data_IF_716205157435
#
_entry.id   IF_716205157435
#
_cell.length_a   1.000
_cell.length_b   1.000
_cell.length_c   1.000
_cell.angle_alpha   90.00
_cell.angle_beta   90.00
_cell.angle_gamma   90.00
#
_symmetry.space_group_name_H-M   'P 1'
#
loop_
_entity.id
_entity.type
_entity.pdbx_description
1 polymer ?
#
# COMPACT_ATOMS: atom_id res chain seq x y z
N UNK A 1 -37.00 -32.25 20.98
CA UNK A 1 -36.24 -32.92 21.75
C UNK A 1 -35.40 -32.26 21.88
N UNK A 2 -34.79 -31.64 23.75
CA UNK A 2 -34.39 -30.62 24.25
C UNK A 2 -32.82 -31.11 24.30
N UNK A 3 -32.27 -30.33 23.70
CA UNK A 3 -30.68 -30.25 23.58
C UNK A 3 -30.19 -30.08 24.58
N UNK A 4 -29.16 -30.17 25.79
CA UNK A 4 -28.75 -29.26 26.56
C UNK A 4 -27.67 -29.21 26.38
N UNK A 5 -26.91 -28.74 27.08
CA UNK A 5 -25.33 -28.08 26.99
C UNK A 5 -24.10 -29.01 26.76
N UNK A 6 -24.27 -30.36 27.06
CA UNK A 6 -23.63 -31.39 26.89
C UNK A 6 -23.22 -31.84 25.38
N UNK A 7 -25.20 -32.07 25.26
CA UNK A 7 -25.05 -32.54 23.71
C UNK A 7 -24.58 -31.66 22.73
N UNK A 8 -24.61 -30.43 23.34
CA UNK A 8 -23.89 -28.89 22.26
C UNK A 8 -22.65 -29.68 21.90
N UNK A 9 -21.87 -29.40 23.18
CA UNK A 9 -20.51 -29.53 23.43
C UNK A 9 -19.86 -30.90 22.89
N UNK A 10 -20.18 -32.24 23.00
CA UNK A 10 -20.52 -33.27 21.91
C UNK A 10 -20.32 -33.30 20.64
N UNK A 11 -21.31 -32.05 20.09
CA UNK A 11 -21.35 -32.08 18.77
C UNK A 11 -19.96 -30.99 18.30
N UNK A 12 -19.74 -30.47 19.09
CA UNK A 12 -18.76 -29.29 18.66
C UNK A 12 -17.43 -29.99 18.28
N UNK A 13 -16.85 -30.85 19.39
CA UNK A 13 -16.02 -31.76 19.40
C UNK A 13 -16.28 -32.64 18.23
N UNK A 14 -17.21 -33.61 17.98
CA UNK A 14 -17.56 -34.47 16.87
C UNK A 14 -17.34 -34.10 15.38
N UNK A 15 -17.59 -32.83 15.46
CA UNK A 15 -17.50 -31.93 14.19
C UNK A 15 -16.09 -31.52 14.45
N UNK A 16 -14.96 -31.15 15.05
CA UNK A 16 -13.54 -30.77 15.32
C UNK A 16 -13.89 -29.21 15.51
N UNK A 17 -14.43 -28.90 15.67
CA UNK A 17 -14.56 -27.35 16.15
C UNK A 17 -13.55 -26.64 16.86
N UNK A 18 -13.14 -27.27 17.66
CA UNK A 18 -11.86 -26.71 19.06
C UNK A 18 -12.72 -25.64 19.24
N UNK A 19 -14.13 -25.80 19.94
CA UNK A 19 -14.59 -24.67 20.68
C UNK A 19 -15.54 -25.12 21.61
N UNK A 20 -15.42 -24.34 22.90
CA UNK A 20 -16.20 -25.15 24.20
C UNK A 20 -16.99 -23.29 24.64
N UNK A 21 -17.97 -24.18 25.05
CA UNK A 21 -19.04 -23.42 25.49
C UNK A 21 -18.43 -23.21 27.04
N UNK A 22 -18.24 -21.70 27.40
CA UNK A 22 -17.69 -20.72 28.29
C UNK A 22 -18.52 -20.02 29.33
N UNK A 23 -20.26 -19.48 28.73
CA UNK A 23 -20.86 -18.88 28.94
C UNK A 23 -22.48 -19.48 29.52
N UNK A 24 -22.95 -19.09 30.23
CA UNK A 24 -24.43 -19.66 30.61
C UNK A 24 -25.43 -20.15 29.39
N UNK A 25 -25.52 -21.67 29.26
CA UNK A 25 -25.97 -21.90 28.18
C UNK A 25 -27.50 -22.09 28.54
N UNK A 26 -28.56 -21.78 27.44
CA UNK A 26 -29.50 -21.56 27.58
C UNK A 26 -30.60 -22.17 27.22
N UNK A 27 -30.53 -22.06 25.57
CA UNK A 27 -31.36 -22.75 24.74
C UNK A 27 -30.39 -23.02 23.18
N UNK A 28 -31.13 -23.15 21.99
CA UNK A 28 -30.30 -23.56 20.92
C UNK A 28 -30.24 -22.18 19.96
N UNK A 29 -31.03 -20.67 19.94
CA UNK A 29 -31.37 -19.73 19.98
C UNK A 29 -30.49 -18.36 20.95
N UNK A 30 -30.36 -18.75 22.04
CA UNK A 30 -29.69 -17.18 22.86
C UNK A 30 -28.20 -17.83 22.55
N UNK A 31 -27.58 -16.45 22.43
CA UNK A 31 -26.35 -16.23 22.30
C UNK A 31 -25.42 -16.93 23.60
N UNK A 32 -24.47 -17.66 23.31
CA UNK A 32 -23.68 -17.75 24.17
C UNK A 32 -22.41 -17.88 24.10
N UNK A 33 -21.45 -17.61 24.85
CA UNK A 33 -20.27 -17.31 25.11
C UNK A 33 -19.62 -18.73 24.81
N UNK A 34 -18.66 -18.84 23.68
CA UNK A 34 -17.34 -19.59 23.57
C UNK A 34 -15.91 -18.99 23.50
N UNK A 35 -15.01 -20.28 24.11
CA UNK A 35 -14.26 -20.27 23.85
C UNK A 35 -12.94 -21.17 22.98
N UNK A 36 -12.19 -20.90 21.91
CA UNK A 36 -11.41 -21.67 21.32
C UNK A 36 -10.16 -22.24 22.41
N UNK A 37 -9.76 -23.10 21.31
CA UNK A 37 -8.71 -23.74 22.13
C UNK A 37 -7.43 -23.17 22.29
N UNK A 38 -7.49 -21.82 21.51
CA UNK A 38 -6.39 -20.34 21.66
C UNK A 38 -6.81 -19.83 22.60
N UNK A 39 -8.07 -19.52 23.41
CA UNK A 39 -8.67 -18.76 23.96
C UNK A 39 -8.91 -17.60 23.61
N UNK A 40 -9.50 -17.65 22.61
CA UNK A 40 -10.61 -16.59 21.58
C UNK A 40 -12.05 -16.62 22.46
N UNK A 41 -12.61 -15.92 23.02
CA UNK A 41 -14.44 -15.75 22.93
C UNK A 41 -14.85 -15.29 22.01
N UNK A 42 -16.24 -15.53 21.70
CA UNK A 42 -16.95 -15.31 20.59
C UNK A 42 -18.28 -15.62 21.21
N UNK A 43 -19.30 -14.88 21.25
CA UNK A 43 -20.44 -14.46 21.17
C UNK A 43 -21.68 -15.42 20.29
N UNK A 44 -21.95 -16.94 20.15
CA UNK A 44 -22.78 -17.37 19.10
C UNK A 44 -23.81 -17.81 19.30
N UNK A 45 -24.89 -18.43 18.75
CA UNK A 45 -25.67 -19.21 19.17
C UNK A 45 -25.72 -20.44 19.12
N UNK A 46 -25.90 -21.71 20.55
CA UNK A 46 -25.43 -23.01 20.03
C UNK A 46 -25.57 -24.06 18.30
N UNK A 47 -27.12 -23.22 17.62
CA UNK A 47 -26.75 -23.78 16.14
C UNK A 47 -26.22 -23.52 15.52
N UNK A 48 -25.54 -22.09 15.19
CA UNK A 48 -24.81 -21.54 14.78
C UNK A 48 -23.61 -22.24 15.06
N UNK A 49 -22.92 -22.48 16.08
CA UNK A 49 -21.85 -22.74 16.77
C UNK A 49 -21.14 -24.00 16.16
N UNK A 50 -22.24 -25.37 16.29
CA UNK A 50 -22.34 -26.65 15.38
C UNK A 50 -21.79 -26.16 13.87
N UNK A 51 -23.34 -25.42 13.41
CA UNK A 51 -23.14 -25.03 11.52
C UNK A 51 -22.38 -24.49 10.94
N UNK A 52 -21.74 -23.14 11.34
CA UNK A 52 -21.12 -22.68 11.00
C UNK A 52 -19.61 -22.09 11.74
N UNK A 53 -19.77 -22.50 13.00
CA UNK A 53 -18.66 -21.98 14.20
C UNK A 53 -17.63 -22.30 13.85
N UNK A 54 -16.78 -21.52 14.00
CA UNK A 54 -15.64 -21.69 13.62
C UNK A 54 -15.02 -20.12 14.64
N UNK A 55 -13.65 -19.94 14.87
CA UNK A 55 -12.96 -19.03 15.96
C UNK A 55 -12.41 -18.14 14.82
N UNK A 56 -12.69 -17.23 14.39
CA UNK A 56 -12.43 -16.17 13.90
C UNK A 56 -11.17 -15.45 13.99
N UNK A 57 -10.66 -15.70 14.92
CA UNK A 57 -9.41 -15.24 15.56
C UNK A 57 -8.35 -16.51 14.94
N UNK A 58 -8.42 -17.51 14.99
CA UNK A 58 -7.56 -18.88 14.21
C UNK A 58 -7.80 -19.31 13.15
N UNK A 59 -9.16 -18.76 12.04
CA UNK A 59 -9.45 -19.12 10.86
C UNK A 59 -8.46 -17.57 10.44
N UNK A 60 -7.30 -18.12 10.01
CA UNK A 60 -6.30 -16.95 9.09
C UNK A 60 -7.00 -17.07 7.68
N UNK A 61 -7.96 -15.77 7.41
CA UNK A 61 -8.85 -15.90 6.13
C UNK A 61 -7.60 -15.22 5.48
N UNK A 62 -7.07 -15.65 4.53
CA UNK A 62 -6.61 -15.01 3.69
C UNK A 62 -7.09 -14.08 2.60
N UNK A 63 -6.42 -12.93 2.64
CA UNK A 63 -6.48 -11.60 1.96
C UNK A 63 -5.67 -11.32 0.42
N UNK A 64 -6.54 -11.37 -0.42
CA UNK A 64 -5.83 -11.36 -1.71
C UNK A 64 -4.93 -12.51 -2.28
N UNK A 65 -5.56 -13.48 -1.55
CA UNK A 65 -3.96 -14.74 -1.93
C UNK A 65 -3.04 -14.88 -0.93
N UNK A 66 -2.62 -13.59 -0.62
CA UNK A 66 -0.88 -14.02 -0.14
C UNK A 66 -1.08 -13.20 1.80
N UNK A 67 -1.84 -12.29 1.96
CA UNK A 67 -1.97 -11.67 3.30
C UNK A 67 -2.86 -12.83 3.87
N UNK A 68 -2.59 -12.54 5.44
CA UNK A 68 -3.34 -12.93 6.54
C UNK A 68 -3.91 -11.83 6.96
N UNK A 69 -5.25 -11.57 7.34
CA UNK A 69 -5.63 -10.57 8.11
C UNK A 69 -5.51 -11.70 10.10
N UNK A 70 -4.83 -11.48 10.66
CA UNK A 70 -4.46 -11.77 11.85
C UNK A 70 -5.17 -10.90 13.17
N UNK A 71 -6.10 -9.95 12.43
CA UNK A 71 -6.46 -9.02 13.59
C UNK A 71 -7.99 -9.07 13.25
N UNK A 72 -9.23 -9.96 12.81
CA UNK A 72 -10.65 -9.63 12.62
C UNK A 72 -11.06 -8.79 13.20
N UNK A 73 -11.52 -9.23 14.22
CA UNK A 73 -11.64 -8.01 15.60
C UNK A 73 -11.71 -6.51 15.17
N UNK A 74 -10.98 -6.11 14.34
CA UNK A 74 -10.18 -4.86 14.09
C UNK A 74 -11.56 -4.77 12.94
N UNK A 75 -12.43 -3.85 12.97
CA UNK A 75 -13.31 -3.14 12.02
C UNK A 75 -12.53 -2.90 10.58
N UNK A 76 -12.96 -3.62 9.68
CA UNK A 76 -12.29 -3.28 8.41
C UNK A 76 -13.31 -2.08 7.82
N UNK A 77 -14.32 -1.55 8.00
CA UNK A 77 -15.03 -0.40 8.32
C UNK A 77 -14.69 0.69 9.44
N UNK A 78 -14.87 1.28 9.14
CA UNK A 78 -14.96 2.80 10.23
C UNK A 78 -16.11 3.72 9.34
N UNK A 79 -17.31 4.52 10.75
CA UNK A 79 -17.94 5.88 9.93
C UNK A 79 -16.68 7.00 10.30
N UNK A 80 -17.03 7.92 9.76
CA UNK A 80 -16.25 8.84 9.42
C UNK A 80 -17.73 10.01 10.64
N UNK A 81 -16.99 11.13 10.58
CA UNK A 81 -17.42 12.07 11.40
C UNK A 81 -18.91 12.72 10.97
N UNK A 82 -19.07 12.24 9.75
CA UNK A 82 -20.06 12.86 8.65
C UNK A 82 -21.26 11.52 8.91
N UNK A 83 -21.12 10.70 9.51
CA UNK A 83 -21.68 9.63 9.66
C UNK A 83 -21.48 8.56 8.07
N UNK A 84 -20.50 8.68 7.26
CA UNK A 84 -20.38 8.30 6.06
C UNK A 84 -19.10 6.12 6.53
N UNK A 85 -19.91 5.63 5.95
CA UNK A 85 -19.37 4.25 6.12
C UNK A 85 -18.31 4.09 5.27
N UNK A 86 -17.23 4.00 5.41
CA UNK A 86 -15.54 3.39 4.66
C UNK A 86 -14.94 2.90 4.97
N UNK A 87 -13.99 2.53 4.65
CA UNK A 87 -13.02 1.28 5.14
C UNK A 87 -11.88 2.35 6.18
N UNK A 88 -11.66 1.58 6.87
CA UNK A 88 -10.38 1.51 7.71
C UNK A 88 -9.11 1.77 6.83
N UNK A 89 -8.61 2.95 7.49
CA UNK A 89 -7.21 3.59 6.57
C UNK A 89 -6.06 2.08 6.40
N UNK A 90 -5.91 2.11 7.79
CA UNK A 90 -4.99 0.87 7.66
C UNK A 90 -4.96 -0.40 7.06
N UNK A 91 -6.74 -1.08 7.01
CA UNK A 91 -6.59 -2.07 6.50
C UNK A 91 -6.92 -1.89 4.91
N UNK A 92 -7.62 -0.38 4.64
CA UNK A 92 -7.44 -0.34 2.65
C UNK A 92 -5.94 0.02 2.76
N UNK A 93 -4.89 0.35 3.07
CA UNK A 93 -3.54 0.73 2.95
C UNK A 93 -3.01 -0.84 2.55
N UNK A 94 -2.99 -1.47 3.49
CA UNK A 94 -2.88 -2.62 3.18
C UNK A 94 -2.69 -3.56 2.29
N UNK A 95 -4.52 -3.70 2.04
CA UNK A 95 -5.02 -4.43 0.87
C UNK A 95 -4.47 -4.07 -0.28
N UNK A 96 -4.62 -2.60 -0.68
CA UNK A 96 -4.15 -1.80 -1.86
C UNK A 96 -2.68 -2.19 -1.89
N UNK A 97 -2.02 -1.98 -0.78
CA UNK A 97 -0.42 -2.74 -1.51
C UNK A 97 -0.01 -4.03 -1.90
N UNK A 98 -1.13 -5.37 -1.31
CA UNK A 98 -1.09 -6.72 -1.75
C UNK A 98 -1.74 -6.43 -3.36
N UNK A 99 -2.92 -6.27 -3.81
CA UNK A 99 -3.21 -5.80 -5.37
C UNK A 99 -2.48 -5.51 -5.49
N UNK A 100 -1.97 -4.42 -5.54
CA UNK A 100 -0.34 -3.50 -6.68
C UNK A 100 0.28 -4.82 -6.76
N UNK A 101 1.21 -5.22 -5.38
CA UNK A 101 2.31 -6.45 -5.96
C UNK A 101 1.66 -7.44 -6.43
N UNK A 102 0.43 -7.97 -6.16
CA UNK A 102 -0.43 -9.11 -6.92
C UNK A 102 -0.55 -9.09 -8.78
N UNK A 103 -0.71 -7.76 -8.51
CA UNK A 103 -0.70 -7.53 -10.42
C UNK A 103 0.61 -6.82 -11.09
N UNK A 104 1.45 -7.44 -10.32
CA UNK A 104 3.06 -6.49 -11.04
C UNK A 104 4.13 -7.89 -10.84
N UNK A 105 4.64 -8.08 -12.19
CA UNK A 105 5.97 -8.90 -11.45
C UNK A 105 6.91 -7.98 -10.88
N UNK A 106 7.08 -6.66 -11.08
CA UNK A 106 7.76 -6.36 -10.49
C UNK A 106 7.73 -5.74 -9.11
N UNK A 107 6.69 -6.13 -8.21
CA UNK A 107 6.52 -5.51 -7.10
C UNK A 107 6.48 -6.79 -6.15
N UNK A 108 7.13 -6.81 -5.24
CA UNK A 108 6.72 -8.04 -3.58
C UNK A 108 6.41 -7.02 -2.44
N UNK A 109 5.74 -8.09 -1.79
CA UNK A 109 5.58 -7.47 -0.46
C UNK A 109 6.71 -8.04 0.76
N UNK A 110 7.40 -7.73 1.54
CA UNK A 110 7.64 -8.23 2.62
C UNK A 110 6.95 -9.56 3.32
N UNK A 111 7.42 -10.46 3.99
CA UNK A 111 7.19 -11.77 4.88
C UNK A 111 6.04 -11.02 6.01
N UNK A 112 7.11 -10.65 6.95
CA UNK A 112 6.66 -9.70 7.84
C UNK A 112 5.19 -8.39 7.41
N UNK A 113 4.89 -8.18 6.58
CA UNK A 113 3.76 -7.38 6.00
C UNK A 113 2.66 -7.82 5.21
N UNK A 114 3.01 -9.65 5.20
CA UNK A 114 2.07 -10.42 4.78
C UNK A 114 0.77 -10.27 6.23
N UNK A 115 1.07 -10.32 7.33
CA UNK A 115 0.37 -10.46 8.59
C UNK A 115 -0.13 -8.83 8.63
N UNK A 116 -1.69 -8.58 8.55
CA UNK A 116 -1.81 -7.45 8.95
C UNK A 116 -1.43 -6.77 9.87
N UNK A 117 -1.18 -7.45 11.40
CA UNK A 117 -0.91 -7.01 12.56
C UNK A 117 0.31 -6.31 12.84
N UNK A 118 1.58 -7.08 11.44
CA UNK A 118 2.73 -6.42 11.92
C UNK A 118 2.79 -5.09 10.81
N UNK A 119 2.03 -4.76 9.56
CA UNK A 119 1.96 -3.68 9.01
C UNK A 119 1.63 -2.31 9.57
N UNK A 120 0.40 -2.89 10.77
CA UNK A 120 -0.58 -1.98 11.25
C UNK A 120 0.17 -1.36 12.58
N UNK A 121 1.25 -2.45 13.27
CA UNK A 121 1.98 -1.86 14.52
C UNK A 121 2.83 -0.85 13.67
N UNK A 122 3.04 -1.14 12.33
CA UNK A 122 4.51 -0.34 11.90
C UNK A 122 3.49 1.18 11.28
N UNK A 123 2.34 1.23 10.78
CA UNK A 123 2.32 2.09 10.43
C UNK A 123 1.35 3.23 11.62
N UNK A 124 1.16 3.05 12.48
CA UNK A 124 0.60 3.51 13.60
C UNK A 124 1.84 4.29 14.10
N UNK A 125 2.94 4.13 13.89
CA UNK A 125 4.24 5.17 13.94
C UNK A 125 4.24 5.86 12.71
N UNK A 126 3.91 6.15 11.64
CA UNK A 126 4.29 6.75 10.48
C UNK A 126 3.19 8.22 10.60
N UNK A 127 3.38 9.43 10.40
CA UNK A 127 2.51 10.66 9.49
C UNK A 127 1.60 9.78 8.67
N UNK A 128 0.48 9.47 8.09
CA UNK A 128 -0.09 9.09 6.64
C UNK A 128 -1.05 9.68 6.06
N UNK A 129 -1.73 10.29 7.36
CA UNK A 129 -3.24 10.80 6.43
C UNK A 129 -2.87 11.87 6.00
N UNK A 130 -3.60 11.92 4.40
CA UNK A 130 -3.61 12.45 3.38
C UNK A 130 -2.34 12.43 2.35
N UNK A 131 -1.62 11.64 3.03
CA UNK A 131 -0.32 10.82 1.83
C UNK A 131 -0.40 9.20 1.52
N UNK A 132 0.57 8.70 0.47
CA UNK A 132 0.63 7.89 -0.22
C UNK A 132 1.44 6.92 0.31
N UNK A 133 1.49 5.98 0.75
CA UNK A 133 2.64 4.87 0.67
C UNK A 133 3.42 4.17 -0.58
N UNK A 134 4.62 4.36 -0.19
CA UNK A 134 6.01 4.47 -1.72
C UNK A 134 6.78 3.49 -0.99
N UNK A 135 7.05 2.53 -2.06
CA UNK A 135 8.14 1.65 -1.87
C UNK A 135 9.41 2.18 -3.27
N UNK A 136 9.07 3.50 -3.96
CA UNK A 136 9.58 3.84 -4.87
C UNK A 136 10.51 5.23 -4.42
N UNK A 137 11.20 5.88 -3.69
CA UNK A 137 11.86 6.66 -2.48
C UNK A 137 13.29 5.94 -2.62
N UNK A 138 13.49 4.69 -2.66
CA UNK A 138 14.45 4.45 -3.12
C UNK A 138 14.60 3.90 -4.84
N UNK A 139 15.37 4.42 -5.38
CA UNK A 139 15.63 4.08 -6.78
C UNK A 139 15.80 2.73 -6.98
N UNK A 140 14.80 2.34 -8.31
CA UNK A 140 15.09 0.63 -8.88
C UNK A 140 14.11 -0.39 -7.66
N UNK A 141 14.22 0.18 -6.35
CA UNK A 141 12.97 -0.96 -5.05
C UNK A 141 12.13 -1.35 -5.81
N UNK A 142 11.52 -2.67 -5.61
CA UNK A 142 10.42 -3.84 -6.01
C UNK A 142 9.73 -3.67 -4.89
N UNK A 143 10.38 -3.82 -3.53
CA UNK A 143 9.88 -4.77 -2.32
C UNK A 143 9.31 -3.67 -1.09
N UNK A 144 7.83 -3.80 -1.31
CA UNK A 144 7.51 -3.08 0.02
C UNK A 144 8.01 -3.88 1.20
N UNK A 145 8.08 -2.89 2.00
CA UNK A 145 9.10 -3.41 3.87
C UNK A 145 9.06 -2.25 4.45
N UNK A 146 9.35 -2.37 6.02
CA UNK A 146 9.25 -1.16 6.98
C UNK A 146 10.47 -0.27 6.27
N UNK A 147 11.31 -0.60 5.80
CA UNK A 147 12.90 0.18 5.79
C UNK A 147 12.63 0.78 4.26
N UNK A 148 12.09 0.11 3.66
CA UNK A 148 12.22 0.70 2.32
C UNK A 148 11.07 1.92 1.83
N UNK A 149 9.70 1.64 2.53
CA UNK A 149 8.46 2.41 2.51
C UNK A 149 8.57 3.48 3.38
N UNK A 150 8.16 4.28 3.01
CA UNK A 150 7.76 5.75 3.62
C UNK A 150 5.85 6.30 3.03
N UNK A 151 5.31 7.14 3.57
CA UNK A 151 4.33 7.83 3.17
C UNK A 151 5.00 9.04 2.50
N UNK A 152 4.84 9.25 1.21
CA UNK A 152 4.93 10.53 0.45
C UNK A 152 3.73 11.26 0.36
N UNK A 153 3.69 12.53 -0.12
CA UNK A 153 2.23 13.24 -1.03
C UNK A 153 2.75 12.74 -2.57
N UNK A 154 1.40 12.77 -3.08
CA UNK A 154 1.11 12.43 -3.88
C UNK A 154 1.51 13.04 -5.06
N UNK A 155 2.15 14.37 -5.19
CA UNK A 155 2.57 15.05 -5.81
C UNK A 155 4.11 14.93 -6.19
N UNK A 156 5.47 14.48 -4.75
CA UNK A 156 6.22 13.79 -4.56
C UNK A 156 6.19 12.45 -5.42
N UNK A 157 5.23 12.00 -5.10
CA UNK A 157 5.21 10.18 -5.78
C UNK A 157 5.29 10.32 -7.72
N UNK A 158 4.42 11.19 -7.73
CA UNK A 158 4.22 11.72 -9.36
C UNK A 158 5.56 12.43 -10.03
N UNK A 159 6.42 13.04 -8.70
CA UNK A 159 7.61 13.50 -9.66
C UNK A 159 8.62 12.38 -9.50
N UNK A 160 9.16 11.24 -8.81
CA UNK A 160 10.19 10.08 -8.48
C UNK A 160 9.68 9.18 -9.09
N UNK A 161 8.73 8.63 -9.40
CA UNK A 161 8.16 7.75 -10.51
C UNK A 161 8.13 7.84 -12.03
N UNK A 162 9.14 6.97 -12.64
CA UNK A 162 9.35 6.35 -14.04
C UNK A 162 7.92 5.96 -14.66
N UNK A 163 7.81 6.88 -15.72
CA UNK A 163 6.24 6.15 -16.43
C UNK A 163 6.88 6.16 -17.96
N UNK A 164 6.96 4.99 -18.46
CA UNK A 164 7.54 4.78 -19.88
C UNK A 164 6.45 5.06 -20.76
N UNK A 165 6.61 5.43 -21.92
CA UNK A 165 5.49 5.88 -22.72
C UNK A 165 5.70 4.74 -24.04
N UNK A 166 5.26 4.84 -25.03
CA UNK A 166 5.35 3.79 -26.09
C UNK A 166 5.54 4.84 -26.98
N UNK A 167 6.01 6.05 -26.57
CA UNK A 167 6.92 6.92 -28.42
C UNK A 167 8.65 6.78 -28.38
N UNK A 168 8.86 6.00 -27.33
CA UNK A 168 10.55 5.91 -27.66
C UNK A 168 11.14 7.20 -26.94
N UNK A 169 10.64 8.15 -26.76
CA UNK A 169 10.93 9.76 -26.12
C UNK A 169 11.83 9.37 -24.50
N UNK A 170 12.74 10.37 -24.45
CA UNK A 170 12.95 10.20 -22.80
C UNK A 170 12.05 10.44 -21.87
N UNK A 171 11.68 10.86 -20.66
CA UNK A 171 10.88 10.95 -19.98
C UNK A 171 10.24 12.51 -19.68
N UNK A 172 9.86 12.86 -19.85
CA UNK A 172 9.43 14.59 -19.81
C UNK A 172 9.02 15.05 -21.38
N UNK A 173 9.96 14.41 -22.23
CA UNK A 173 9.74 14.97 -23.64
C UNK A 173 8.75 14.80 -24.35
N UNK A 174 8.48 15.27 -25.53
CA UNK A 174 7.43 14.86 -26.30
C UNK A 174 7.56 16.11 -27.72
N UNK A 175 7.12 15.20 -28.78
CA UNK A 175 7.25 15.83 -29.94
C UNK A 175 6.53 17.58 -29.82
N UNK A 176 7.18 18.35 -30.34
CA UNK A 176 6.02 19.74 -30.20
C UNK A 176 4.70 19.54 -31.43
N UNK A 177 3.81 19.75 -31.19
CA UNK A 177 2.64 19.46 -32.09
C UNK A 177 2.77 20.67 -33.30
N UNK A 178 3.33 20.92 -34.75
CA UNK A 178 3.09 21.98 -35.17
C UNK A 178 3.06 21.22 -36.72
N UNK A 179 2.91 20.94 -37.76
CA UNK A 179 2.63 20.62 -39.25
C UNK A 179 3.65 21.25 -40.15
N UNK A 180 4.18 22.60 -39.66
CA UNK A 180 5.32 23.04 -40.36
C UNK A 180 6.77 23.62 -39.95
N UNK A 181 7.22 23.02 -39.26
CA UNK A 181 8.43 23.18 -38.21
C UNK A 181 9.04 21.76 -38.25
N UNK A 182 10.30 21.14 -39.12
CA UNK A 182 11.25 20.52 -38.33
C UNK A 182 11.26 20.07 -37.08
N UNK A 183 11.15 18.74 -36.40
CA UNK A 183 10.96 18.06 -35.18
C UNK A 183 11.39 18.59 -34.07
N UNK A 184 10.56 19.49 -33.60
CA UNK A 184 10.76 19.96 -32.32
C UNK A 184 10.33 19.83 -31.12
N UNK A 185 10.71 19.52 -30.71
CA UNK A 185 11.48 18.75 -29.10
C UNK A 185 10.70 19.50 -27.23
N UNK A 186 9.69 19.56 -26.84
CA UNK A 186 9.00 20.37 -25.93
C UNK A 186 9.72 19.32 -24.42
N UNK A 187 9.85 19.58 -23.17
CA UNK A 187 10.19 19.85 -22.05
C UNK A 187 9.41 20.03 -21.22
N UNK A 188 9.02 18.57 -20.49
CA UNK A 188 7.93 19.51 -18.95
C UNK A 188 8.36 18.63 -18.04
N UNK A 189 8.14 19.29 -17.00
CA UNK A 189 8.13 18.60 -15.47
C UNK A 189 7.55 19.53 -14.51
N UNK A 190 7.19 18.75 -13.22
CA UNK A 190 6.32 19.53 -12.51
C UNK A 190 7.25 20.57 -11.44
N UNK A 191 6.89 21.46 -11.67
CA UNK A 191 7.88 22.78 -11.00
C UNK A 191 6.90 23.34 -9.72
N UNK A 192 7.41 23.39 -8.37
CA UNK A 192 6.37 23.77 -7.59
C UNK A 192 4.88 22.91 -7.60
N UNK A 193 5.18 21.85 -7.63
CA UNK A 193 3.80 20.56 -8.14
C UNK A 193 2.79 20.81 -8.94
N UNK A 194 3.03 21.62 -9.99
CA UNK A 194 2.47 21.92 -10.79
C UNK A 194 3.30 22.13 -12.46
N UNK A 195 2.50 20.87 -13.52
CA UNK A 195 3.54 20.42 -14.82
C UNK A 195 3.23 22.06 -15.38
N UNK A 196 4.46 22.09 -15.69
CA UNK A 196 5.53 23.60 -16.92
C UNK A 196 5.91 22.99 -17.67
N UNK A 197 5.95 23.47 -19.04
CA UNK A 197 6.38 23.41 -20.08
C UNK A 197 7.66 24.17 -19.86
N UNK A 198 9.25 23.55 -20.05
CA UNK A 198 10.12 23.77 -19.69
C UNK A 198 10.85 24.60 -21.43
N UNK A 199 9.80 24.72 -22.53
CA UNK A 199 10.85 25.40 -23.69
C UNK A 199 10.66 24.23 -24.70
N UNK A 200 10.90 24.55 -26.12
CA UNK A 200 10.90 24.28 -27.10
C UNK A 200 12.64 23.95 -27.69
N UNK A 201 12.94 22.74 -28.14
CA UNK A 201 14.25 22.53 -28.50
C UNK A 201 14.11 21.87 -29.67
N UNK A 202 16.11 22.07 -30.33
CA UNK A 202 15.55 21.03 -31.23
C UNK A 202 16.18 19.62 -31.49
N UNK A 203 17.01 19.07 -30.33
CA UNK A 203 17.04 17.76 -30.06
C UNK A 203 16.19 17.27 -29.06
N UNK A 204 16.00 15.96 -29.19
CA UNK A 204 15.08 15.00 -27.84
C UNK A 204 16.19 15.27 -26.65
N UNK A 205 17.61 15.25 -27.02
CA UNK A 205 18.46 15.33 -25.88
C UNK A 205 18.30 16.37 -25.08
N UNK A 206 18.39 17.63 -25.54
CA UNK A 206 18.48 19.09 -25.40
C UNK A 206 16.99 19.17 -24.34
N UNK A 207 15.88 18.59 -24.90
CA UNK A 207 15.09 18.51 -23.84
C UNK A 207 15.00 17.60 -22.84
N UNK A 208 15.85 16.59 -23.32
CA UNK A 208 15.52 15.58 -21.69
C UNK A 208 16.92 15.95 -20.82
N UNK A 209 17.97 16.84 -21.27
CA UNK A 209 19.14 17.88 -20.36
C UNK A 209 18.48 19.13 -19.39
N UNK A 210 17.46 19.62 -20.47
CA UNK A 210 16.27 20.34 -19.59
C UNK A 210 15.11 19.50 -18.52
N UNK A 211 14.68 18.95 -18.98
CA UNK A 211 14.08 17.82 -18.05
C UNK A 211 14.59 17.64 -16.76
N UNK A 212 16.11 17.03 -16.73
CA UNK A 212 16.70 16.23 -15.67
C UNK A 212 16.96 17.57 -14.88
N UNK A 213 17.66 18.32 -15.19
CA UNK A 213 17.91 19.97 -14.77
C UNK A 213 17.14 20.51 -13.60
N UNK A 214 16.20 20.48 -14.51
CA UNK A 214 14.83 21.31 -13.91
C UNK A 214 14.27 19.87 -12.74
N UNK A 215 14.40 18.71 -12.80
CA UNK A 215 13.82 17.44 -11.83
C UNK A 215 14.66 17.42 -10.80
N UNK A 216 15.98 17.88 -10.65
CA UNK A 216 17.01 17.73 -9.91
C UNK A 216 16.10 18.92 -8.90
N UNK A 217 16.69 20.33 -9.23
CA UNK A 217 16.42 21.38 -8.62
C UNK A 217 14.94 20.65 -7.86
N UNK A 218 13.63 20.73 -8.58
CA UNK A 218 12.90 20.31 -7.94
C UNK A 218 12.74 19.16 -6.58
N UNK A 219 13.75 17.95 -7.06
CA UNK A 219 14.27 17.41 -6.03
C UNK A 219 14.75 17.32 -4.92
N UNK A 220 15.50 18.86 -5.15
CA UNK A 220 16.29 19.09 -3.88
C UNK A 220 15.86 20.11 -3.17
N UNK A 221 14.76 21.23 -3.45
CA UNK A 221 13.62 21.66 -3.07
C UNK A 221 12.61 21.04 -2.08
N UNK A 222 12.72 19.52 -2.63
CA UNK A 222 11.86 18.41 -1.94
C UNK A 222 12.56 18.01 -0.34
N UNK A 223 13.83 17.46 -0.68
CA UNK A 223 15.25 17.47 0.19
C UNK A 223 15.19 17.90 1.19
N UNK A 224 15.06 19.34 1.24
CA UNK A 224 15.31 20.47 1.91
C UNK A 224 14.31 20.30 2.99
N UNK A 225 13.61 20.37 2.91
CA UNK A 225 12.14 20.66 3.53
C UNK A 225 11.54 19.33 3.80
N UNK A 226 12.11 17.72 3.82
CA UNK A 226 12.05 16.55 4.47
C UNK A 226 12.52 16.51 6.07
N UNK A 227 11.69 16.45 6.73
CA UNK A 227 12.12 15.84 8.12
C UNK A 227 12.51 14.45 8.31
N UNK A 228 12.10 13.66 7.23
CA UNK A 228 11.81 12.14 7.31
C UNK A 228 13.47 11.64 6.96
N UNK A 229 14.42 10.90 7.54
CA UNK A 229 15.54 10.82 6.92
C UNK A 229 15.68 9.90 5.61
N UNK A 230 14.28 8.87 5.52
CA UNK A 230 14.90 7.73 4.36
C UNK A 230 13.91 8.80 3.43
N UNK A 231 13.36 9.76 3.38
CA UNK A 231 12.96 10.70 2.06
C UNK A 231 13.86 11.28 1.64
N UNK A 232 14.75 12.23 2.77
CA UNK A 232 16.06 12.73 2.35
C UNK A 232 17.25 12.18 1.65
N UNK A 233 17.74 11.03 2.23
CA UNK A 233 18.59 9.85 1.35
C UNK A 233 17.90 9.39 0.03
N UNK A 234 16.59 8.66 0.25
CA UNK A 234 15.80 8.01 -1.25
C UNK A 234 16.24 9.80 -2.64
N UNK A 235 15.78 10.85 -1.91
CA UNK A 235 15.92 11.89 -2.69
C UNK A 235 17.03 11.70 -3.39
N UNK A 236 18.16 11.87 -2.18
CA UNK A 236 19.67 11.70 -2.53
C UNK A 236 20.04 10.99 -3.81
N UNK A 237 19.60 9.91 -3.56
CA UNK A 237 19.99 8.39 -4.25
C UNK A 237 19.31 8.99 -5.87
N UNK A 238 17.98 9.61 -6.00
CA UNK A 238 17.07 9.74 -6.80
C UNK A 238 18.06 10.72 -8.10
N UNK A 239 18.98 12.21 -7.27
CA UNK A 239 19.50 13.20 -7.68
C UNK A 239 20.62 12.49 -8.53
N UNK A 240 21.47 11.52 -7.86
CA UNK A 240 23.10 11.00 -7.89
C UNK A 240 22.34 10.40 -9.61
N UNK A 241 21.34 9.64 -9.29
CA UNK A 241 21.47 8.72 -10.61
C UNK A 241 21.08 9.50 -11.46
N UNK A 242 20.29 10.82 -11.69
CA UNK A 242 19.84 11.74 -12.91
C UNK A 242 21.26 12.43 -12.91
N UNK A 243 22.00 12.63 -12.10
CA UNK A 243 23.54 13.52 -12.31
C UNK A 243 24.55 12.53 -13.04
N UNK A 244 24.83 11.44 -13.25
CA UNK A 244 24.78 10.07 -13.76
C UNK A 244 24.61 10.44 -15.47
N UNK A 245 23.19 10.37 -15.32
CA UNK A 245 22.59 10.46 -16.74
C UNK A 245 22.93 11.63 -17.55
N UNK A 246 23.24 12.81 -16.73
CA UNK A 246 24.02 13.76 -17.27
C UNK A 246 25.09 13.85 -17.99
N UNK A 247 26.36 13.31 -17.29
CA UNK A 247 27.41 13.17 -17.37
C UNK A 247 27.60 12.02 -18.57
N UNK A 248 27.35 11.40 -19.00
CA UNK A 248 26.65 10.38 -20.03
C UNK A 248 26.90 11.02 -21.06
N UNK A 249 26.23 12.04 -21.12
CA UNK A 249 26.14 12.66 -22.68
C UNK A 249 27.20 13.94 -22.46
N UNK A 250 28.04 14.15 -21.93
CA UNK A 250 28.77 15.04 -21.98
C UNK A 250 30.58 14.51 -22.64
N UNK A 251 30.15 13.33 -22.60
CA UNK A 251 31.27 11.91 -23.50
C UNK A 251 31.42 11.67 -24.58
N UNK A 252 29.74 12.56 -25.55
CA UNK A 252 29.48 11.80 -26.19
C UNK A 252 29.22 13.47 -27.50
#
# INVERSE_FOLDING_TARGET
MNIDENEIQRRLDLAGKGMQITGNYVNLQTKTEFTCINGHKRMMNPINAYVNGSCRSCKKVMVRGVGINDMPDLKTSQIDLSGKKGFNPFYSRWINMLDYCNNSTECTVCDNWLLFSNFYKWMVKQYWSGLKLSNKIIPGNTVFSPDTCVFIPKSLLGLIVYRPKNDLLPHGVRVHPHNYTPDKYTAFCAVDQKPKCLGTFTTSNEARIAYIEVKIAELEKWKARSLDERITHGLGLHIELLQSQLEEDSFL
#
